data_IF_195068189778
#
_entry.id   IF_195068189778
#
_cell.length_a   1.000
_cell.length_b   1.000
_cell.length_c   1.000
_cell.angle_alpha   90.00
_cell.angle_beta   90.00
_cell.angle_gamma   90.00
#
_symmetry.space_group_name_H-M   'P 1'
#
loop_
_entity.id
_entity.type
_entity.pdbx_description
1 polymer ?
#
# COMPACT_ATOMS: atom_id res chain seq x y z
N UNK A 1 -11.33 -13.22 -10.39
CA UNK A 1 -10.75 -12.20 -9.30
C UNK A 1 -11.99 -11.23 -9.41
N UNK A 2 -12.00 -11.06 -8.12
CA UNK A 2 -12.95 -9.93 -7.87
C UNK A 2 -12.25 -9.11 -6.72
N UNK A 3 -12.64 -7.50 -7.16
CA UNK A 3 -12.09 -6.56 -5.87
C UNK A 3 -12.24 -6.62 -4.70
N UNK A 4 -11.21 -6.28 -4.13
CA UNK A 4 -12.05 -6.44 -2.40
C UNK A 4 -12.82 -5.30 -2.28
N UNK A 5 -13.90 -5.64 -1.28
CA UNK A 5 -14.75 -4.62 -0.78
C UNK A 5 -14.75 -3.17 -0.83
N UNK A 6 -15.07 -2.32 -1.03
CA UNK A 6 -15.34 -0.90 -1.07
C UNK A 6 -14.49 -0.60 -2.63
N UNK A 7 -14.07 -1.00 -3.65
CA UNK A 7 -13.52 -0.26 -4.27
C UNK A 7 -15.00 0.34 -5.21
N UNK A 8 -15.03 1.50 -5.88
CA UNK A 8 -16.07 2.20 -6.08
C UNK A 8 -15.25 2.47 -7.55
N UNK A 9 -14.61 2.68 -7.80
CA UNK A 9 -13.71 3.83 -9.12
C UNK A 9 -12.51 2.97 -9.88
N UNK A 10 -12.03 2.56 -11.06
CA UNK A 10 -11.80 1.73 -11.45
C UNK A 10 -11.15 2.83 -12.84
N UNK A 11 -9.81 2.40 -12.95
CA UNK A 11 -9.20 2.69 -14.54
C UNK A 11 -9.05 1.77 -15.45
N UNK A 12 -9.63 2.24 -16.62
CA UNK A 12 -9.66 0.71 -17.74
C UNK A 12 -8.63 1.47 -18.70
N UNK A 13 -7.10 0.58 -18.53
CA UNK A 13 -6.04 1.00 -19.78
C UNK A 13 -6.27 -0.44 -21.05
N UNK A 14 -6.06 -0.06 -21.95
CA UNK A 14 -5.88 -0.86 -23.32
C UNK A 14 -4.95 -0.88 -23.41
N UNK A 15 -4.08 -2.07 -23.53
CA UNK A 15 -2.97 -2.93 -24.06
C UNK A 15 -3.26 -4.09 -25.24
N UNK A 16 -3.48 -2.98 -26.66
CA UNK A 16 -3.34 -3.90 -27.76
C UNK A 16 -4.82 -4.61 -27.57
N UNK A 17 -4.96 -5.57 -27.39
CA UNK A 17 -5.97 -6.31 -27.87
C UNK A 17 -6.62 -6.16 -26.12
N UNK A 18 -6.26 -6.66 -25.16
CA UNK A 18 -6.42 -6.78 -23.65
C UNK A 18 -7.24 -5.38 -23.27
N UNK A 19 -7.83 -5.35 -22.09
CA UNK A 19 -8.23 -4.50 -21.36
C UNK A 19 -7.44 -4.59 -19.56
N UNK A 20 -6.93 -4.11 -19.11
CA UNK A 20 -6.65 -3.82 -17.81
C UNK A 20 -7.20 -3.75 -17.02
N UNK A 21 -8.29 -3.62 -15.50
CA UNK A 21 -8.98 -3.01 -15.11
C UNK A 21 -8.35 -2.53 -13.15
N UNK A 22 -7.52 -1.74 -13.17
CA UNK A 22 -7.39 -1.80 -11.38
C UNK A 22 -7.79 -0.32 -11.20
N UNK A 23 -7.73 -0.61 -9.55
CA UNK A 23 -8.83 0.17 -8.38
C UNK A 23 -8.25 2.06 -8.77
N UNK A 24 -8.76 3.04 -9.48
CA UNK A 24 -8.03 4.51 -9.68
C UNK A 24 -7.48 5.21 -8.68
N UNK A 25 -7.66 4.65 -7.50
CA UNK A 25 -6.98 4.91 -6.00
C UNK A 25 -5.91 4.22 -5.17
N UNK A 26 -5.64 3.77 -5.99
CA UNK A 26 -4.66 2.54 -5.27
C UNK A 26 -3.31 2.70 -5.97
N UNK A 27 -3.13 3.91 -6.86
CA UNK A 27 -1.17 4.70 -6.74
C UNK A 27 -0.91 4.89 -5.65
N UNK A 28 0.08 4.12 -5.55
CA UNK A 28 1.56 4.45 -4.58
C UNK A 28 2.07 5.90 -5.02
N UNK A 29 2.02 6.39 -6.38
CA UNK A 29 3.00 8.12 -6.45
C UNK A 29 1.49 8.96 -5.73
N UNK A 30 0.11 9.01 -5.37
CA UNK A 30 -0.42 9.44 -5.02
C UNK A 30 -0.66 9.60 -3.49
N UNK A 31 -0.21 8.16 -2.52
CA UNK A 31 0.05 8.65 -1.11
C UNK A 31 1.08 8.80 -0.93
N UNK A 32 2.45 8.86 -1.80
CA UNK A 32 3.85 9.43 -1.41
C UNK A 32 3.59 10.73 -1.59
N UNK A 33 2.46 11.19 -2.56
CA UNK A 33 2.83 12.25 -2.74
C UNK A 33 1.75 13.69 -1.90
N UNK A 34 1.24 13.02 -0.98
CA UNK A 34 0.12 13.22 0.01
C UNK A 34 1.30 14.29 1.67
N UNK A 35 1.06 14.96 2.15
CA UNK A 35 1.42 15.39 3.55
C UNK A 35 1.88 14.05 4.11
N UNK A 36 2.90 13.88 4.79
CA UNK A 36 3.29 12.67 5.49
C UNK A 36 2.32 13.65 7.35
N UNK A 37 2.68 12.59 8.22
CA UNK A 37 1.86 12.19 9.73
C UNK A 37 3.46 12.36 10.44
N UNK A 38 3.75 13.10 11.33
CA UNK A 38 4.63 12.80 12.30
C UNK A 38 3.89 11.02 13.24
N UNK A 39 4.29 10.42 13.60
CA UNK A 39 3.49 8.42 14.01
C UNK A 39 4.37 8.34 15.72
N UNK A 40 5.32 9.38 16.15
CA UNK A 40 5.84 9.33 16.96
C UNK A 40 6.63 8.58 17.58
N UNK A 41 7.47 8.24 17.98
CA UNK A 41 8.44 7.07 18.73
C UNK A 41 7.64 5.53 19.21
N UNK A 42 8.19 4.47 18.40
CA UNK A 42 7.09 3.60 18.55
C UNK A 42 8.19 2.46 20.02
N UNK A 43 7.08 2.17 20.56
CA UNK A 43 7.47 1.33 22.05
C UNK A 43 7.70 -0.08 21.40
N UNK A 44 8.83 -0.22 20.80
CA UNK A 44 9.37 -1.54 20.44
C UNK A 44 10.43 -2.13 21.27
N UNK A 45 10.39 -3.44 21.74
CA UNK A 45 10.87 -3.94 23.04
C UNK A 45 12.45 -4.12 22.35
N UNK A 46 13.01 -3.73 23.87
CA UNK A 46 14.10 -3.86 23.38
C UNK A 46 15.39 -5.02 23.05
N UNK A 47 16.50 -5.29 22.08
CA UNK A 47 17.10 -6.26 21.81
C UNK A 47 16.99 -7.32 22.78
N UNK A 48 16.85 -8.56 21.44
CA UNK A 48 16.65 -9.78 23.13
C UNK A 48 18.39 -9.93 23.13
N UNK A 49 18.69 -10.29 24.42
CA UNK A 49 19.98 -10.80 24.87
C UNK A 49 20.09 -11.98 25.39
N UNK A 50 20.94 -12.98 24.26
CA UNK A 50 21.37 -14.18 24.00
C UNK A 50 22.41 -14.37 25.30
N UNK A 51 22.33 -15.88 25.90
CA UNK A 51 23.14 -16.06 26.51
C UNK A 51 24.69 -16.32 26.29
N UNK A 52 25.68 -16.48 26.32
CA UNK A 52 27.40 -16.89 26.00
C UNK A 52 27.33 -18.27 26.20
N UNK A 53 27.80 -18.78 25.21
CA UNK A 53 28.23 -20.44 25.19
C UNK A 53 29.04 -20.95 25.93
#
# INVERSE_FOLDING_TARGET
>A
MAFPDGVKDVTILREGGRRIIVPSNSVWDDFFAAPGIDLGERNQPTEQVRESF
#
